data_IF_358890137203
#
_entry.id   IF_358890137203
#
_cell.length_a   1.000
_cell.length_b   1.000
_cell.length_c   1.000
_cell.angle_alpha   90.00
_cell.angle_beta   90.00
_cell.angle_gamma   90.00
#
_symmetry.space_group_name_H-M   'P 1'
#
loop_
_entity.id
_entity.type
_entity.pdbx_description
1 polymer ?
#
# COMPACT_ATOMS: atom_id res chain seq x y z
N UNK A 1 -4.69 -11.53 15.16
CA UNK A 1 -4.82 -10.76 14.13
C UNK A 1 -3.13 -9.35 13.79
N UNK A 2 -2.43 -9.61 14.59
CA UNK A 2 -1.27 -8.54 14.46
C UNK A 2 0.09 -9.35 13.76
N UNK A 3 0.30 -10.82 13.95
CA UNK A 3 0.99 -11.97 13.19
C UNK A 3 0.56 -12.31 12.10
N UNK A 4 -0.61 -11.91 11.24
CA UNK A 4 -0.96 -12.11 10.13
C UNK A 4 -0.44 -10.77 9.02
N UNK A 5 -0.79 -9.69 10.09
CA UNK A 5 0.02 -8.21 9.11
C UNK A 5 0.81 -8.33 9.05
N UNK A 6 2.22 -8.45 10.14
CA UNK A 6 3.10 -8.23 10.13
C UNK A 6 4.28 -9.49 8.93
N UNK A 7 3.50 -10.21 8.46
CA UNK A 7 3.90 -11.31 7.48
C UNK A 7 3.17 -10.77 6.19
N UNK A 8 2.23 -10.19 6.20
CA UNK A 8 1.50 -9.54 4.87
C UNK A 8 2.44 -8.49 4.42
N UNK A 9 2.52 -7.47 5.74
CA UNK A 9 3.47 -6.32 4.95
C UNK A 9 4.73 -6.88 4.17
N UNK A 10 5.80 -7.95 4.91
CA UNK A 10 6.97 -8.04 4.75
C UNK A 10 6.59 -9.19 3.10
N UNK A 11 5.92 -9.52 2.88
CA UNK A 11 5.45 -10.40 1.89
C UNK A 11 5.16 -9.29 0.21
N UNK A 12 4.85 -8.41 0.93
CA UNK A 12 4.42 -7.21 -0.34
C UNK A 12 5.57 -6.07 -0.12
N UNK A 13 5.86 -5.88 0.40
CA UNK A 13 7.09 -4.97 0.50
C UNK A 13 8.48 -5.81 -0.55
N UNK A 14 8.14 -7.38 -0.12
CA UNK A 14 8.93 -8.27 -1.03
C UNK A 14 8.49 -8.79 -2.45
N UNK A 15 7.26 -8.26 -2.88
CA UNK A 15 6.79 -8.31 -3.90
C UNK A 15 7.11 -7.22 -4.50
N UNK A 16 6.72 -6.07 -4.35
CA UNK A 16 6.92 -5.00 -4.61
C UNK A 16 8.37 -4.36 -4.97
N UNK A 17 9.53 -4.97 -4.30
CA UNK A 17 10.90 -5.05 -4.52
C UNK A 17 11.30 -5.71 -5.92
N UNK A 18 10.75 -7.25 -5.90
CA UNK A 18 11.02 -7.85 -6.62
C UNK A 18 10.10 -7.27 -8.53
N UNK A 19 8.95 -6.63 -8.18
CA UNK A 19 8.19 -6.24 -9.38
C UNK A 19 9.43 -5.52 -10.04
N UNK A 20 9.60 -4.18 -9.18
CA UNK A 20 10.16 -3.40 -9.35
C UNK A 20 11.57 -3.23 -10.19
N UNK A 21 12.49 -4.54 -9.93
CA UNK A 21 13.44 -4.91 -10.46
C UNK A 21 13.41 -5.72 -11.69
N UNK A 22 12.04 -6.80 -11.58
CA UNK A 22 12.48 -7.18 -13.05
C UNK A 22 11.64 -6.07 -13.88
N UNK A 23 10.81 -5.40 -13.59
CA UNK A 23 10.03 -4.35 -14.60
C UNK A 23 10.99 -3.48 -15.11
N UNK A 24 12.12 -3.14 -14.25
CA UNK A 24 12.77 -2.02 -14.72
C UNK A 24 13.89 -2.64 -15.53
N UNK A 25 14.03 -3.35 -15.54
CA UNK A 25 15.55 -4.42 -16.82
C UNK A 25 14.74 -4.98 -18.24
N UNK A 26 13.10 -5.50 -17.81
CA UNK A 26 12.36 -5.66 -18.93
C UNK A 26 11.83 -4.54 -19.39
N UNK A 27 11.56 -3.43 -19.55
CA UNK A 27 11.18 -2.10 -19.61
C UNK A 27 12.02 -1.31 -20.73
N UNK A 28 13.47 -1.63 -20.80
CA UNK A 28 14.46 -1.48 -21.51
C UNK A 28 14.88 -2.18 -22.51
N UNK A 29 14.15 -3.47 -23.11
CA UNK A 29 14.05 -4.26 -23.84
C UNK A 29 12.57 -4.15 -24.75
N UNK A 30 11.81 -3.88 -24.22
CA UNK A 30 10.31 -3.32 -24.77
C UNK A 30 10.55 -2.19 -26.06
N UNK A 31 9.52 -1.92 -27.36
CA UNK A 31 9.55 -1.35 -28.44
C UNK A 31 8.45 -0.26 -27.98
N UNK A 32 8.87 0.77 -28.37
CA UNK A 32 7.85 1.85 -27.79
C UNK A 32 6.26 1.62 -28.08
N UNK A 33 5.84 0.79 -28.61
CA UNK A 33 4.29 0.25 -29.14
C UNK A 33 3.89 -0.37 -28.17
N UNK A 34 5.00 -1.33 -27.11
CA UNK A 34 4.58 -2.31 -26.14
C UNK A 34 4.75 -0.99 -24.69
N UNK A 35 5.80 -0.15 -24.56
CA UNK A 35 5.63 0.78 -23.47
C UNK A 35 4.24 1.03 -23.72
N UNK A 36 3.78 2.00 -24.73
CA UNK A 36 2.63 2.35 -24.57
C UNK A 36 1.54 1.77 -24.29
N UNK A 37 1.72 0.32 -24.72
CA UNK A 37 0.43 -0.23 -23.65
C UNK A 37 0.41 -0.28 -22.38
N UNK A 38 1.95 -0.40 -21.62
CA UNK A 38 2.12 -0.34 -20.41
C UNK A 38 1.60 0.77 -19.75
N UNK A 39 2.07 1.50 -20.15
CA UNK A 39 1.05 2.88 -20.21
C UNK A 39 -0.28 3.51 -20.11
N UNK A 40 -0.69 2.76 -20.68
CA UNK A 40 -2.27 3.24 -21.12
C UNK A 40 -3.03 1.82 -20.14
N UNK A 41 -2.30 0.70 -19.51
CA UNK A 41 -2.75 -0.26 -18.74
C UNK A 41 -2.65 0.46 -17.02
N UNK A 42 -1.37 1.00 -16.86
CA UNK A 42 -1.31 1.81 -15.86
C UNK A 42 -1.77 2.91 -15.89
N UNK A 43 -2.51 3.74 -16.68
CA UNK A 43 -3.65 4.92 -16.76
C UNK A 43 -4.90 4.42 -15.79
N UNK A 44 -5.12 3.53 -16.61
CA UNK A 44 -6.41 2.84 -16.67
C UNK A 44 -6.72 2.30 -14.83
N UNK A 45 -5.55 1.11 -14.42
CA UNK A 45 -5.52 1.05 -13.16
C UNK A 45 -5.42 1.78 -12.08
N UNK A 46 -4.49 2.80 -12.64
CA UNK A 46 -4.65 4.36 -11.76
C UNK A 46 -6.12 5.15 -11.55
N UNK A 47 -6.96 5.28 -12.10
CA UNK A 47 -8.09 5.86 -12.67
C UNK A 47 -8.99 4.82 -11.56
N UNK A 48 -8.74 3.41 -11.99
CA UNK A 48 -9.76 2.63 -11.25
C UNK A 48 -9.60 1.96 -9.65
N UNK A 49 -7.94 2.62 -9.44
CA UNK A 49 -7.86 2.53 -7.90
C UNK A 49 -8.49 3.77 -7.29
N UNK A 50 -8.20 5.04 -7.82
CA UNK A 50 -8.43 6.02 -7.10
C UNK A 50 -10.32 6.32 -6.74
N UNK A 51 -11.02 5.48 -7.69
CA UNK A 51 -12.38 5.50 -7.48
C UNK A 51 -13.16 4.06 -7.25
N UNK A 52 -12.20 3.17 -6.65
CA UNK A 52 -12.93 1.65 -5.91
C UNK A 52 -12.93 2.43 -4.79
N UNK A 53 -12.68 3.48 -3.87
CA UNK A 53 -13.02 3.63 -2.67
C UNK A 53 -13.95 4.74 -2.09
N UNK A 54 -14.69 4.87 -3.07
CA UNK A 54 -15.42 6.23 -3.11
C UNK A 54 -17.01 5.38 -2.47
N UNK A 55 -16.81 4.14 -1.82
CA UNK A 55 -17.79 3.60 -0.88
C UNK A 55 -19.25 4.19 -1.10
N UNK A 56 -19.97 4.56 -2.02
CA UNK A 56 -20.99 5.19 -2.53
C UNK A 56 -22.13 4.21 -2.90
N UNK A 57 -21.75 2.74 -3.02
CA UNK A 57 -22.50 1.85 -2.71
C UNK A 57 -23.09 1.57 -1.22
N UNK A 58 -22.39 1.89 -0.52
CA UNK A 58 -22.68 1.65 1.36
C UNK A 58 -23.27 2.64 1.36
N UNK A 59 -22.91 4.00 1.25
CA UNK A 59 -23.83 5.02 1.63
C UNK A 59 -25.70 4.90 1.14
N UNK A 60 -25.28 4.59 -0.44
CA UNK A 60 -26.59 4.01 -1.27
C UNK A 60 -27.65 3.23 -0.36
N UNK A 61 -26.60 2.46 0.26
CA UNK A 61 -27.28 0.90 1.17
C UNK A 61 -28.20 1.32 2.42
N UNK A 62 -27.60 2.29 3.04
CA UNK A 62 -27.81 3.65 3.59
C UNK A 62 -29.08 4.41 3.70
N UNK A 63 -29.40 4.63 2.44
CA UNK A 63 -30.84 5.23 1.94
C UNK A 63 -30.41 6.81 1.61
N UNK A 64 -28.93 6.68 1.06
CA UNK A 64 -28.68 8.18 0.65
C UNK A 64 -28.42 7.94 -0.85
N UNK A 65 -29.49 8.94 -1.31
CA UNK A 65 -29.21 9.06 -2.72
C UNK A 65 -27.84 9.44 -3.62
N UNK A 66 -27.62 8.67 -4.59
CA UNK A 66 -26.80 8.47 -5.38
C UNK A 66 -25.52 9.63 -5.64
N UNK A 67 -26.12 10.86 -5.77
CA UNK A 67 -25.58 12.04 -6.34
C UNK A 67 -25.00 12.66 -4.89
N UNK A 68 -25.57 12.29 -3.68
CA UNK A 68 -25.54 13.31 -2.09
C UNK A 68 -24.17 11.98 -1.32
N UNK A 69 -24.22 10.97 -2.03
CA UNK A 69 -23.18 10.05 -1.78
C UNK A 69 -22.09 10.30 -2.52
N UNK A 70 -21.61 10.00 -3.56
CA UNK A 70 -20.97 10.61 -4.36
C UNK A 70 -20.73 12.03 -3.90
N UNK A 71 -21.42 13.21 -3.63
CA UNK A 71 -20.86 14.33 -2.91
C UNK A 71 -19.92 14.23 -1.75
N UNK A 72 -20.55 13.48 -0.86
CA UNK A 72 -20.09 13.08 0.65
C UNK A 72 -18.59 12.19 0.52
N UNK A 73 -18.90 11.74 -0.53
CA UNK A 73 -17.80 10.74 -0.97
C UNK A 73 -16.15 11.60 -1.16
N UNK A 74 -17.03 12.51 -2.38
CA UNK A 74 -15.65 13.64 -2.80
C UNK A 74 -14.84 14.43 -1.71
N UNK A 75 -16.23 15.01 -0.84
CA UNK A 75 -15.67 16.12 0.36
C UNK A 75 -14.87 15.24 1.58
N UNK A 76 -14.91 13.63 1.47
CA UNK A 76 -14.11 12.82 2.48
C UNK A 76 -12.74 13.44 2.48
N UNK A 77 -12.43 14.09 4.04
CA UNK A 77 -11.08 14.29 4.52
C UNK A 77 -10.59 12.87 3.76
N UNK A 78 -10.64 11.94 4.61
CA UNK A 78 -10.34 10.46 4.65
C UNK A 78 -10.12 10.11 3.25
N UNK A 79 -11.03 9.98 2.29
CA UNK A 79 -10.82 9.93 1.03
C UNK A 79 -9.30 10.54 0.08
N UNK A 80 -9.49 11.92 0.51
CA UNK A 80 -8.34 12.45 0.20
C UNK A 80 -7.10 12.49 0.48
N UNK A 81 -6.85 11.93 2.12
CA UNK A 81 -5.36 11.03 2.40
C UNK A 81 -5.32 9.75 2.31
N UNK A 82 -6.29 9.06 2.15
CA UNK A 82 -6.06 7.88 1.49
C UNK A 82 -5.30 7.85 -0.08
N UNK A 83 -5.85 8.72 -1.51
CA UNK A 83 -5.48 9.29 -2.54
C UNK A 83 -4.19 9.82 -2.57
N UNK A 84 -4.00 10.43 -1.25
CA UNK A 84 -2.64 10.57 -1.24
C UNK A 84 -1.49 9.69 -0.57
N UNK A 85 -1.86 8.71 -0.03
CA UNK A 85 -1.06 7.84 0.65
C UNK A 85 -1.03 6.57 -0.68
N UNK A 86 -1.68 6.53 -1.24
CA UNK A 86 -1.78 5.50 -2.53
C UNK A 86 -1.30 5.71 -3.44
N UNK A 87 -1.54 7.28 -3.82
CA UNK A 87 -0.65 7.70 -5.06
C UNK A 87 0.82 7.82 -4.91
N UNK A 88 1.52 8.51 -3.36
CA UNK A 88 2.47 8.29 -2.51
C UNK A 88 3.71 7.30 -3.16
N UNK A 89 2.97 6.34 -3.45
CA UNK A 89 3.97 5.15 -3.62
C UNK A 89 3.70 4.72 -5.37
N UNK A 90 2.33 4.57 -5.54
CA UNK A 90 1.99 4.48 -6.63
C UNK A 90 3.31 5.26 -7.73
N UNK A 91 3.46 6.51 -7.74
CA UNK A 91 3.75 7.94 -8.73
C UNK A 91 5.29 7.66 -8.59
N UNK A 92 5.82 7.24 -7.58
CA UNK A 92 7.23 6.96 -7.56
C UNK A 92 8.08 5.67 -8.09
N UNK A 93 7.31 4.65 -7.70
CA UNK A 93 7.03 3.13 -8.55
C UNK A 93 7.57 3.13 -9.48
N UNK A 94 6.15 3.84 -10.58
CA UNK A 94 5.58 3.49 -11.82
C UNK A 94 6.89 4.50 -12.56
N UNK A 95 8.02 5.73 -11.92
CA UNK A 95 9.11 6.94 -12.58
C UNK A 95 9.59 5.15 -12.35
N UNK A 96 10.02 4.66 -11.66
CA UNK A 96 11.56 3.95 -10.85
C UNK A 96 11.34 2.69 -11.87
N UNK A 97 10.59 2.31 -12.16
CA UNK A 97 10.50 1.46 -13.22
C UNK A 97 10.21 1.62 -14.30
N UNK A 98 10.99 2.93 -14.84
CA UNK A 98 11.30 3.22 -16.30
C UNK A 98 9.89 3.75 -17.00
N UNK A 99 8.56 3.63 -16.47
CA UNK A 99 7.09 4.34 -17.65
C UNK A 99 7.03 5.61 -16.88
N UNK A 100 7.35 6.68 -17.83
CA UNK A 100 7.12 8.24 -17.64
C UNK A 100 6.87 8.85 -18.38
N UNK A 101 6.39 8.44 -19.67
CA UNK A 101 6.60 9.25 -20.72
C UNK A 101 5.13 10.31 -20.55
N UNK A 102 4.67 11.22 -21.70
CA UNK A 102 3.73 12.40 -21.37
C UNK A 102 2.78 12.03 -21.32
N UNK A 103 2.67 10.68 -21.79
CA UNK A 103 0.65 10.43 -21.47
C UNK A 103 0.60 9.97 -19.98
N UNK A 104 1.54 9.44 -19.23
CA UNK A 104 0.72 9.47 -18.20
C UNK A 104 1.45 10.17 -17.10
N UNK A 105 1.62 10.68 -17.33
CA UNK A 105 2.60 12.05 -16.37
C UNK A 105 1.31 13.46 -16.86
N UNK A 106 0.57 13.66 -18.03
CA UNK A 106 -0.53 14.25 -18.18
C UNK A 106 -1.61 13.62 -17.27
N UNK A 107 -1.86 12.34 -17.19
CA UNK A 107 -2.84 11.64 -16.33
C UNK A 107 -2.32 12.16 -14.78
N UNK A 108 -1.59 11.97 -14.98
CA UNK A 108 -0.82 12.15 -13.02
C UNK A 108 -1.52 13.99 -12.61
N UNK A 109 -1.11 14.73 -13.91
CA UNK A 109 -1.73 15.70 -13.62
C UNK A 109 -3.31 16.29 -13.24
N UNK A 110 -3.80 15.10 -14.76
CA UNK A 110 -5.23 15.22 -14.11
C UNK A 110 -5.61 14.73 -13.25
N UNK A 111 -5.41 13.77 -12.72
CA UNK A 111 -5.80 13.03 -11.39
C UNK A 111 -5.59 14.09 -9.81
N UNK A 112 -4.21 14.87 -10.37
CA UNK A 112 -4.20 16.02 -9.41
C UNK A 112 -2.95 15.21 -8.41
N UNK A 113 -1.97 14.08 -8.85
CA UNK A 113 -1.23 13.64 -7.72
C UNK A 113 0.36 13.35 -8.36
N UNK A 114 0.49 14.05 -9.30
CA UNK A 114 1.61 14.05 -9.75
C UNK A 114 2.97 14.73 -9.31
N UNK A 115 3.15 15.63 -8.26
CA UNK A 115 4.19 15.95 -7.05
C UNK A 115 4.17 14.90 -6.65
N UNK A 116 3.74 13.56 -6.10
CA UNK A 116 3.95 12.40 -5.43
C UNK A 116 4.85 12.03 -6.14
N UNK A 117 5.55 11.95 -7.30
CA UNK A 117 6.49 12.01 -7.68
C UNK A 117 7.70 11.84 -7.06
N UNK A 118 7.74 12.78 -6.61
CA UNK A 118 9.25 13.05 -5.99
C UNK A 118 9.34 12.54 -4.42
N UNK A 119 8.30 12.15 -3.91
CA UNK A 119 9.40 11.06 -3.08
C UNK A 119 10.23 10.17 -3.16
N UNK A 120 11.14 10.10 -1.92
CA UNK A 120 11.67 9.25 -1.94
C UNK A 120 11.16 7.84 -1.38
N UNK A 121 10.87 6.78 -2.29
CA UNK A 121 10.75 5.56 -2.92
C UNK A 121 11.48 4.72 -1.91
N UNK A 122 12.66 4.84 -1.56
CA UNK A 122 14.02 3.84 -0.77
C UNK A 122 13.41 3.64 0.34
N UNK A 123 13.43 5.30 1.09
CA UNK A 123 13.00 5.74 2.18
C UNK A 123 11.86 5.09 2.71
N UNK A 124 10.96 5.42 1.92
CA UNK A 124 8.97 4.61 2.21
C UNK A 124 9.72 2.80 2.36
N UNK A 125 10.56 2.46 1.66
CA UNK A 125 10.22 0.97 1.50
C UNK A 125 11.20 0.41 2.91
N UNK A 126 12.47 0.80 3.66
CA UNK A 126 12.55 0.86 4.68
C UNK A 126 11.86 0.92 5.79
N UNK A 127 11.48 2.51 5.74
CA UNK A 127 10.12 2.34 6.89
C UNK A 127 9.26 1.24 7.05
N UNK A 128 8.68 0.51 6.10
CA UNK A 128 7.79 -0.73 5.83
C UNK A 128 8.36 -1.91 6.53
N UNK A 129 9.75 -1.88 5.81
CA UNK A 129 10.10 -2.92 6.71
C UNK A 129 10.69 -2.68 8.59
N UNK A 130 11.15 -1.77 8.52
CA UNK A 130 10.99 -1.13 10.31
C UNK A 130 9.97 -1.66 11.16
N UNK A 131 8.63 -1.31 9.97
CA UNK A 131 7.73 -1.06 10.93
C UNK A 131 6.94 -2.54 11.19
N UNK A 132 7.58 -3.52 10.09
CA UNK A 132 7.31 -4.75 9.82
C UNK A 132 8.17 -5.75 11.33
N UNK A 133 9.42 -5.43 11.28
CA UNK A 133 10.71 -5.84 12.24
C UNK A 133 9.93 -5.28 13.63
N UNK A 134 9.64 -4.03 14.13
CA UNK A 134 9.31 -3.34 15.22
C UNK A 134 7.55 -4.37 15.78
N UNK A 135 6.65 -4.42 14.59
CA UNK A 135 5.42 -5.36 14.75
C UNK A 135 6.29 -6.72 15.60
N UNK A 136 7.35 -7.50 14.66
CA UNK A 136 7.38 -8.67 15.22
C UNK A 136 8.63 -8.86 16.39
N UNK A 137 8.74 -8.14 16.78
CA UNK A 137 9.50 -7.56 17.98
C UNK A 137 8.96 -7.78 19.21
N UNK A 138 7.73 -6.50 18.58
CA UNK A 138 6.59 -6.43 20.04
C UNK A 138 6.19 -7.40 20.15
N UNK A 139 5.80 -8.73 19.68
CA UNK A 139 5.37 -10.13 18.76
C UNK A 139 6.37 -10.86 20.06
N UNK A 140 7.60 -10.66 19.79
CA UNK A 140 8.77 -11.95 20.46
C UNK A 140 8.67 -11.37 22.20
N UNK A 141 8.42 -10.29 22.51
CA UNK A 141 8.47 -9.59 23.76
C UNK A 141 7.24 -9.86 24.31
N UNK A 142 5.98 -10.29 23.53
CA UNK A 142 4.51 -10.66 24.86
C UNK A 142 4.76 -12.33 24.45
N UNK A 143 5.15 -12.92 23.62
CA UNK A 143 4.87 -14.32 24.12
C UNK A 143 5.81 -14.73 24.72
N UNK A 144 7.25 -14.03 25.07
CA UNK A 144 8.50 -14.64 25.85
C UNK A 144 7.61 -14.22 27.30
N UNK A 145 6.66 -13.25 27.32
CA UNK A 145 6.24 -12.61 29.07
C UNK A 145 5.00 -13.61 29.02
N UNK A 146 4.32 -14.05 28.01
CA UNK A 146 3.35 -15.19 28.63
C UNK A 146 3.90 -16.26 28.74
N UNK A 147 5.30 -17.09 28.28
CA UNK A 147 5.81 -18.64 28.36
C UNK A 147 6.92 -17.88 29.93
N UNK A 148 6.97 -16.90 29.86
CA UNK A 148 7.79 -16.93 31.60
C UNK A 148 6.71 -17.02 32.51
N UNK A 149 5.42 -16.64 32.68
CA UNK A 149 4.45 -16.56 33.38
C UNK A 149 4.12 -17.91 33.66
N UNK A 150 3.82 -18.26 32.39
CA UNK A 150 3.13 -20.16 32.21
C UNK A 150 4.44 -21.09 32.99
N UNK A 151 5.70 -20.68 32.91
CA UNK A 151 6.84 -21.75 33.85
C UNK A 151 6.72 -20.86 35.13
N UNK A 152 6.59 -19.47 35.32
CA UNK A 152 6.32 -19.36 37.01
C UNK A 152 5.53 -19.80 37.41
N UNK A 153 3.63 -19.92 37.04
CA UNK A 153 3.11 -20.67 37.26
C UNK A 153 2.81 -22.02 37.63
N UNK A 154 3.79 -23.12 36.65
CA UNK A 154 3.87 -24.23 36.72
C UNK A 154 4.99 -24.96 37.99
N UNK A 155 6.16 -24.13 38.17
CA UNK A 155 7.15 -23.74 39.00
C UNK A 155 6.20 -23.86 40.79
N UNK A 156 5.30 -22.82 40.82
CA UNK A 156 4.81 -22.72 41.85
C UNK A 156 3.92 -23.68 41.96
N UNK A 157 3.06 -24.39 41.33
CA UNK A 157 2.40 -25.51 41.13
C UNK A 157 3.10 -26.63 42.33
N UNK A 158 4.46 -26.89 41.14
CA UNK A 158 5.48 -27.90 41.58
C UNK A 158 5.92 -28.24 43.09
N UNK A 159 6.38 -26.70 43.77
CA UNK A 159 6.56 -26.55 44.56
C UNK A 159 5.32 -26.52 46.37
N UNK A 160 4.16 -26.67 45.67
CA UNK A 160 2.92 -27.26 46.88
C UNK A 160 3.25 -28.64 47.15
N UNK A 161 3.60 -29.25 45.99
CA UNK A 161 3.22 -30.69 46.01
C UNK A 161 3.89 -31.95 47.07
#
# INVERSE_FOLDING_TARGET
PKQILAYVMQDEARHVAFGRMALRDYYTQLSDAELREREEFVIEGCYLMRDRLRGVEVLENFGIPKAEAEEYSEQSEFLRLFRQLLFSRIVPCVKDIGLWGERLQRAYVDMGVFEMGDSNLDLLMAQDEEVAERLDAERFAAEERERVAEVTEMIEKGEGS
#
